data_IF_532909717114
#
_entry.id   IF_532909717114
#
_cell.length_a   1.000
_cell.length_b   1.000
_cell.length_c   1.000
_cell.angle_alpha   90.00
_cell.angle_beta   90.00
_cell.angle_gamma   90.00
#
_symmetry.space_group_name_H-M   'P 1'
#
loop_
_entity.id
_entity.type
_entity.pdbx_description
1 polymer ?
#
# COMPACT_ATOMS: atom_id res chain seq x y z
N UNK A 1 9.32 28.26 0.58
CA UNK A 1 7.78 27.54 1.29
C UNK A 1 8.04 26.39 1.93
N UNK A 2 7.79 26.29 2.99
CA UNK A 2 7.79 25.53 4.20
C UNK A 2 6.74 24.22 3.59
N UNK A 3 6.82 23.34 3.36
CA UNK A 3 5.71 22.32 3.07
C UNK A 3 5.39 21.16 5.01
N UNK A 4 4.13 21.99 5.10
CA UNK A 4 3.88 21.56 6.34
C UNK A 4 3.75 19.63 6.15
N UNK A 5 4.19 18.75 7.12
CA UNK A 5 3.81 17.77 7.38
C UNK A 5 2.36 17.32 7.00
N UNK A 6 2.12 17.59 5.53
CA UNK A 6 0.23 16.81 6.06
C UNK A 6 0.88 15.76 6.49
N UNK A 7 0.33 15.14 7.44
CA UNK A 7 0.32 13.67 8.08
C UNK A 7 -0.78 12.86 7.41
N UNK A 8 -0.77 13.22 5.93
CA UNK A 8 -1.43 12.35 4.82
C UNK A 8 -1.25 10.95 5.46
N UNK A 9 -2.21 9.89 5.99
CA UNK A 9 -1.88 8.47 6.23
C UNK A 9 -1.48 8.03 5.49
N UNK A 10 -0.13 7.42 5.96
CA UNK A 10 1.01 6.53 4.94
C UNK A 10 0.70 5.71 5.14
N UNK A 11 -0.47 4.79 3.78
CA UNK A 11 -0.33 3.31 3.01
C UNK A 11 0.45 3.38 2.49
N UNK A 12 1.46 1.64 3.04
CA UNK A 12 2.40 1.50 2.31
C UNK A 12 2.28 0.10 2.51
N UNK A 13 3.42 -0.88 1.85
CA UNK A 13 3.29 -2.57 1.98
C UNK A 13 4.53 -2.34 2.53
N UNK A 14 4.60 -3.41 3.65
CA UNK A 14 6.11 -4.02 4.25
C UNK A 14 5.29 -5.39 4.46
N UNK A 15 6.84 -5.90 4.10
CA UNK A 15 6.65 -7.70 3.47
C UNK A 15 5.53 -8.27 2.71
N UNK A 16 4.66 -8.88 3.56
CA UNK A 16 3.04 -9.45 3.39
C UNK A 16 2.20 -8.25 4.22
N UNK A 17 2.23 -7.38 3.98
CA UNK A 17 1.39 -6.10 5.38
C UNK A 17 1.03 -5.25 4.68
N UNK A 18 -0.30 -4.64 4.50
CA UNK A 18 -0.22 -3.28 4.25
C UNK A 18 -0.37 -2.82 5.58
N UNK A 19 0.52 -1.40 5.61
CA UNK A 19 0.77 -0.97 6.70
C UNK A 19 -0.50 0.62 6.39
N UNK A 20 -0.69 0.81 8.12
CA UNK A 20 -0.89 2.61 7.90
C UNK A 20 -0.22 3.06 9.18
N UNK A 21 0.12 4.30 8.80
CA UNK A 21 1.30 4.66 9.82
C UNK A 21 2.46 3.72 10.40
N UNK A 22 2.52 2.86 9.65
CA UNK A 22 3.69 1.60 10.16
C UNK A 22 2.75 0.55 11.15
N UNK A 23 1.85 0.44 11.29
CA UNK A 23 1.02 -0.29 11.60
C UNK A 23 0.21 -1.05 10.59
N UNK A 24 0.26 -2.85 11.02
CA UNK A 24 0.22 -3.64 10.29
C UNK A 24 -1.49 -3.75 10.24
N UNK A 25 -2.34 -3.26 9.36
CA UNK A 25 -3.82 -3.39 8.83
C UNK A 25 -4.18 -4.71 8.21
N UNK A 26 -3.55 -5.14 6.88
CA UNK A 26 -4.41 -5.96 6.40
C UNK A 26 -3.39 -6.43 5.50
N UNK A 27 -3.49 -7.94 5.91
CA UNK A 27 -2.48 -8.75 5.60
C UNK A 27 -2.57 -9.94 4.06
N UNK A 28 -1.82 -9.22 3.39
CA UNK A 28 -1.81 -9.42 1.24
C UNK A 28 -2.06 -10.44 1.41
N UNK A 29 -3.42 -10.88 0.39
CA UNK A 29 -3.77 -12.36 -0.60
C UNK A 29 -2.35 -12.33 -0.85
N UNK A 30 -2.41 -13.78 -0.70
CA UNK A 30 -1.15 -14.82 -1.35
C UNK A 30 -0.62 -14.05 -2.50
N UNK A 31 -1.97 -14.22 -3.73
CA UNK A 31 -1.34 -13.65 -5.20
C UNK A 31 -1.03 -12.61 -5.18
N UNK A 32 -0.77 -11.63 -4.28
CA UNK A 32 -0.07 -10.17 -4.63
C UNK A 32 1.41 -10.11 -3.48
N UNK A 33 1.59 -11.12 -3.06
CA UNK A 33 2.86 -11.45 -1.99
C UNK A 33 4.10 -10.76 -3.14
N UNK A 34 4.74 -9.88 -2.63
CA UNK A 34 6.28 -10.21 -2.91
C UNK A 34 7.21 -11.37 -2.89
N UNK A 35 7.35 -11.94 -3.70
CA UNK A 35 8.08 -13.50 -3.60
C UNK A 35 9.48 -13.16 -4.91
N UNK A 36 10.60 -13.82 -4.25
CA UNK A 36 11.76 -14.01 -5.44
C UNK A 36 11.61 -14.20 -6.86
N UNK A 37 10.59 -15.21 -6.85
CA UNK A 37 10.09 -15.37 -8.37
C UNK A 37 8.76 -14.49 -9.02
N UNK A 38 7.97 -13.81 -8.15
CA UNK A 38 7.40 -12.91 -8.70
C UNK A 38 7.53 -11.32 -7.39
N UNK A 39 8.23 -10.50 -8.45
CA UNK A 39 8.39 -9.03 -7.69
C UNK A 39 6.94 -8.57 -8.21
N UNK A 40 6.55 -7.66 -6.99
CA UNK A 40 5.52 -7.38 -6.45
C UNK A 40 6.24 -5.32 -6.82
N UNK A 41 5.96 -4.87 -7.55
CA UNK A 41 5.69 -3.03 -6.99
C UNK A 41 4.61 -2.94 -6.84
N UNK A 42 4.90 -1.26 -5.80
CA UNK A 42 3.63 -0.10 -5.72
C UNK A 42 4.05 1.09 -5.31
N UNK A 43 2.71 1.66 -4.96
CA UNK A 43 3.12 2.97 -4.91
C UNK A 43 1.68 3.47 -4.43
N UNK A 44 1.75 4.71 -3.22
CA UNK A 44 0.33 5.02 -2.68
C UNK A 44 0.43 6.63 -2.91
N UNK A 45 -0.70 7.01 -2.84
CA UNK A 45 -1.18 7.96 -2.80
C UNK A 45 -2.76 8.41 -2.51
N UNK A 46 -2.58 9.63 -1.28
CA UNK A 46 -3.62 9.36 -0.10
C UNK A 46 -3.95 7.81 0.54
N UNK A 47 -5.57 8.19 0.45
CA UNK A 47 -5.65 6.66 0.99
C UNK A 47 -5.89 5.54 -0.17
N UNK A 48 -5.14 5.55 -1.17
CA UNK A 48 -5.45 4.75 -2.37
C UNK A 48 -4.00 4.10 -2.80
N UNK A 49 -3.74 2.39 -2.63
CA UNK A 49 -2.45 1.54 -2.55
C UNK A 49 -2.89 1.29 -4.14
N UNK A 50 -1.98 1.07 -5.60
CA UNK A 50 -2.07 0.74 -6.16
C UNK A 50 -1.10 -0.43 -6.75
N UNK A 51 -1.09 -1.37 -6.93
CA UNK A 51 -0.40 -2.89 -6.97
C UNK A 51 0.04 -3.57 -8.47
N UNK A 52 0.71 -3.15 -8.92
CA UNK A 52 1.14 -3.77 -10.02
C UNK A 52 2.08 -5.22 -9.81
N UNK A 53 1.36 -6.10 -10.43
CA UNK A 53 1.43 -7.68 -10.57
C UNK A 53 2.75 -8.05 -11.36
N UNK A 54 2.99 -9.15 -11.65
CA UNK A 54 3.94 -9.39 -12.24
C UNK A 54 3.16 -10.62 -13.79
N UNK A 55 1.87 -10.49 -13.52
CA UNK A 55 0.82 -10.64 -14.84
C UNK A 55 0.86 -9.70 -16.01
N UNK A 56 1.36 -8.51 -15.62
CA UNK A 56 1.30 -7.50 -16.40
C UNK A 56 -0.43 -6.30 -16.03
N UNK A 57 -0.92 -7.02 -14.69
CA UNK A 57 -2.47 -6.47 -14.20
C UNK A 57 -1.57 -5.33 -12.92
N UNK A 58 -2.64 -4.40 -12.84
CA UNK A 58 -2.99 -3.61 -11.72
C UNK A 58 -3.95 -3.77 -10.72
N UNK A 59 -3.97 -3.60 -9.57
CA UNK A 59 -4.78 -3.42 -8.38
C UNK A 59 -4.80 -2.44 -7.53
N UNK A 60 -5.98 -1.62 -7.80
CA UNK A 60 -5.77 -0.32 -7.01
C UNK A 60 -6.96 -0.89 -5.30
N UNK A 61 -6.59 -0.49 -4.13
CA UNK A 61 -7.17 -0.29 -2.74
C UNK A 61 -7.22 0.42 -2.24
N UNK A 62 -9.03 1.39 -2.62
CA UNK A 62 -8.99 2.28 -1.51
C UNK A 62 -9.30 1.93 -0.40
N UNK A 63 -8.98 3.35 0.60
CA UNK A 63 -9.17 2.90 2.18
C UNK A 63 -10.30 3.95 2.30
N UNK A 64 -11.28 3.77 3.45
CA UNK A 64 -11.99 4.39 4.22
C UNK A 64 -11.50 4.86 5.03
N UNK A 65 -10.49 5.98 5.64
CA UNK A 65 -9.90 5.77 6.62
C UNK A 65 -10.63 6.99 7.45
N UNK A 66 -11.40 6.64 8.80
CA UNK A 66 -11.94 6.91 9.61
C UNK A 66 -11.20 8.06 10.61
N UNK A 67 -11.13 9.45 10.83
CA UNK A 67 -10.27 10.38 11.49
C UNK A 67 -11.57 9.93 12.92
N UNK A 68 -10.70 9.21 14.03
CA UNK A 68 -11.37 9.61 15.53
C UNK A 68 -11.27 10.80 16.13
#
# INVERSE_FOLDING_TARGET
MLDLPQRNPQVSIHQNWITLRNKNIVWLPPEYRPTEYQPTCFTAHESVLAIGHSSGRVSFMGFQLNSE
#
